data_IF_266803261466
#
_entry.id   IF_266803261466
#
_cell.length_a   1.000
_cell.length_b   1.000
_cell.length_c   1.000
_cell.angle_alpha   90.00
_cell.angle_beta   90.00
_cell.angle_gamma   90.00
#
_symmetry.space_group_name_H-M   'P 1'
#
loop_
_entity.id
_entity.type
_entity.pdbx_description
1 polymer ?
#
# COMPACT_ATOMS: atom_id res chain seq x y z
N UNK A 1 3.99 5.97 10.61
CA UNK A 1 4.38 5.41 9.76
C UNK A 1 3.16 4.42 8.70
N UNK A 2 3.09 4.95 7.42
CA UNK A 2 2.00 4.35 6.75
C UNK A 2 2.33 2.79 6.61
N UNK A 3 1.11 1.66 6.11
CA UNK A 3 1.33 0.33 6.23
C UNK A 3 0.58 0.17 4.25
N UNK A 4 1.35 -0.79 4.03
CA UNK A 4 0.76 -1.14 2.58
C UNK A 4 -0.82 -2.30 3.22
N UNK A 5 -1.44 -2.39 2.60
CA UNK A 5 -2.00 -3.93 2.75
C UNK A 5 -2.18 -4.30 1.53
N UNK A 6 -2.06 -5.76 1.22
CA UNK A 6 -2.37 -7.05 0.33
C UNK A 6 -3.26 -7.34 0.13
N UNK A 7 -4.21 -7.19 -0.70
CA UNK A 7 -5.39 -7.94 -1.01
C UNK A 7 -5.41 -9.63 -1.08
N UNK A 8 -6.84 -9.93 -1.12
CA UNK A 8 -7.02 -11.96 -2.02
C UNK A 8 -6.17 -11.51 -2.94
N UNK A 9 -6.68 -10.74 -4.05
CA UNK A 9 -6.81 -10.64 -5.63
C UNK A 9 -4.97 -10.53 -5.84
N UNK A 10 -4.15 -9.92 -5.11
CA UNK A 10 -2.90 -9.53 -5.26
C UNK A 10 -2.40 -8.13 -5.11
N UNK A 11 -3.34 -7.24 -5.39
CA UNK A 11 -3.22 -5.71 -5.26
C UNK A 11 -3.32 -5.42 -3.96
N UNK A 12 -2.19 -4.24 -4.14
CA UNK A 12 -1.89 -3.34 -2.89
C UNK A 12 -2.60 -2.11 -2.74
N UNK A 13 -3.45 -1.94 -1.52
CA UNK A 13 -4.09 -0.59 -1.20
C UNK A 13 -3.32 0.33 -0.15
N UNK A 14 -3.36 1.56 -0.07
CA UNK A 14 -2.64 2.28 1.02
C UNK A 14 -3.42 2.38 2.16
N UNK A 15 -2.97 2.69 3.41
CA UNK A 15 -3.68 2.93 4.56
C UNK A 15 -5.03 4.15 4.45
N UNK A 16 -4.28 5.15 3.61
CA UNK A 16 -5.87 5.85 3.46
C UNK A 16 -6.81 5.66 2.75
N UNK A 17 -6.38 4.44 1.73
CA UNK A 17 -8.17 3.95 0.82
C UNK A 17 -8.21 3.18 1.72
N UNK A 18 -7.44 2.24 3.06
CA UNK A 18 -8.66 1.43 3.81
C UNK A 18 -9.48 2.15 4.65
N UNK A 19 -8.71 4.10 5.67
CA UNK A 19 -9.68 4.84 6.17
C UNK A 19 -10.75 5.64 5.38
N UNK A 20 -10.53 5.45 4.28
CA UNK A 20 -11.45 6.29 3.27
C UNK A 20 -12.96 4.89 2.91
N UNK A 21 -12.26 3.86 2.83
CA UNK A 21 -13.16 2.79 2.88
C UNK A 21 -13.97 2.73 3.68
N UNK A 22 -13.63 2.85 5.28
CA UNK A 22 -13.99 2.81 6.24
C UNK A 22 -15.56 3.92 6.52
N UNK A 23 -14.89 5.22 6.28
CA UNK A 23 -15.68 6.68 6.26
C UNK A 23 -16.49 6.18 5.51
N UNK A 24 -16.64 5.44 3.70
CA UNK A 24 -17.75 5.00 2.83
C UNK A 24 -18.64 4.64 3.41
N UNK A 25 -18.10 3.59 4.28
CA UNK A 25 -19.44 2.22 4.92
C UNK A 25 -19.84 2.96 5.91
N UNK A 26 -19.23 3.67 6.94
CA UNK A 26 -20.09 3.98 8.11
C UNK A 26 -20.20 5.50 8.65
N UNK A 27 -19.54 6.12 7.85
CA UNK A 27 -19.80 7.78 7.97
C UNK A 27 -19.33 8.36 8.97
N UNK A 28 -18.20 7.58 9.35
CA UNK A 28 -17.41 7.69 11.19
C UNK A 28 -16.16 7.62 9.87
N UNK A 29 -15.01 8.96 10.60
CA UNK A 29 -13.91 9.04 10.28
C UNK A 29 -13.23 7.80 11.48
N UNK A 30 -11.82 7.42 10.83
CA UNK A 30 -11.24 7.05 12.29
C UNK A 30 -10.62 7.85 12.92
N UNK A 31 -10.36 8.79 12.93
CA UNK A 31 -9.88 9.67 13.84
C UNK A 31 -10.84 9.96 14.87
N UNK A 32 -11.93 9.94 14.33
CA UNK A 32 -13.40 10.37 15.36
C UNK A 32 -13.23 8.87 16.62
N UNK A 33 -13.49 7.83 15.64
CA UNK A 33 -13.59 6.60 16.54
C UNK A 33 -12.69 5.37 16.25
N UNK A 34 -11.28 5.66 16.65
CA UNK A 34 -10.25 4.07 16.45
C UNK A 34 -10.96 2.87 16.81
N UNK A 35 -11.38 2.69 17.66
CA UNK A 35 -12.39 1.45 18.16
C UNK A 35 -13.07 0.97 17.13
N UNK A 36 -13.66 1.91 16.71
CA UNK A 36 -14.70 1.32 15.94
C UNK A 36 -14.39 0.91 14.54
N UNK A 37 -13.05 1.68 13.77
CA UNK A 37 -12.15 1.52 12.87
C UNK A 37 -11.56 -0.13 12.65
N UNK A 38 -11.14 -0.53 14.08
CA UNK A 38 -10.35 -1.87 13.93
C UNK A 38 -11.32 -2.74 13.91
N UNK A 39 -12.64 -2.48 14.74
CA UNK A 39 -13.26 -3.34 14.84
C UNK A 39 -14.22 -3.84 13.30
N UNK A 40 -14.44 -2.85 12.77
CA UNK A 40 -14.68 -2.81 11.30
C UNK A 40 -13.55 -3.82 10.53
N UNK A 41 -12.50 -3.19 10.92
CA UNK A 41 -10.78 -3.28 9.89
C UNK A 41 -10.44 -4.82 10.09
N UNK A 42 -10.75 -5.88 11.35
CA UNK A 42 -10.48 -7.25 11.72
C UNK A 42 -11.03 -8.08 11.48
N UNK A 43 -12.20 -7.99 10.61
CA UNK A 43 -12.74 -9.19 9.87
C UNK A 43 -12.58 -9.31 8.66
N UNK A 44 -11.73 -8.43 8.15
CA UNK A 44 -11.10 -8.24 6.68
C UNK A 44 -10.17 -8.85 6.59
N UNK A 45 -9.09 -9.07 8.10
CA UNK A 45 -8.05 -9.28 7.74
C UNK A 45 -8.01 -11.16 7.64
N UNK A 46 -7.36 -11.88 6.56
CA UNK A 46 -7.27 -12.82 6.36
C UNK A 46 -8.71 -13.43 5.76
N UNK A 47 -9.43 -12.71 5.69
CA UNK A 47 -10.45 -12.74 4.07
C UNK A 47 -10.12 -12.36 3.32
N UNK A 48 -10.17 -10.22 3.34
CA UNK A 48 -10.15 -9.70 2.12
C UNK A 48 -8.16 -9.05 2.00
N UNK A 49 -7.82 -8.81 3.42
CA UNK A 49 -6.61 -8.25 3.24
C UNK A 49 -5.92 -9.86 4.16
N UNK A 50 -4.62 -10.21 2.93
CA UNK A 50 -3.73 -11.18 3.39
C UNK A 50 -2.71 -10.64 3.90
N UNK A 51 -1.90 -9.48 3.85
CA UNK A 51 -0.51 -9.35 4.44
C UNK A 51 -0.54 -7.69 4.83
N UNK A 52 0.11 -7.26 5.45
CA UNK A 52 0.56 -5.60 5.64
C UNK A 52 1.95 -5.70 5.55
N UNK A 53 2.69 -4.42 4.94
CA UNK A 53 3.42 -4.05 4.92
C UNK A 53 3.96 -2.92 4.86
N UNK A 54 5.47 -2.49 5.37
CA UNK A 54 5.46 -1.07 5.93
C UNK A 54 5.91 -0.15 4.38
N UNK A 55 5.42 1.29 4.75
CA UNK A 55 5.90 2.07 3.46
C UNK A 55 7.50 1.63 3.02
N UNK A 56 8.13 1.85 4.07
CA UNK A 56 9.90 1.91 3.79
C UNK A 56 10.54 0.23 3.52
N UNK A 57 9.51 -0.78 3.48
CA UNK A 57 9.70 -2.19 3.31
C UNK A 57 10.37 -1.89 1.73
N UNK A 58 11.89 -2.72 1.45
CA UNK A 58 12.17 -2.64 0.10
C UNK A 58 11.61 -3.88 -0.58
N UNK A 59 10.71 -5.25 0.31
CA UNK A 59 10.15 -6.03 -0.47
C UNK A 59 8.65 -5.40 -1.05
N UNK A 60 8.22 -4.21 -0.73
CA UNK A 60 6.79 -3.72 -0.87
C UNK A 60 7.28 -3.61 -2.56
N UNK A 61 8.51 -2.95 -2.75
CA UNK A 61 8.84 -2.07 -4.26
C UNK A 61 8.63 -3.54 -5.44
N UNK A 62 9.10 -4.80 -5.09
CA UNK A 62 8.73 -5.69 -5.68
C UNK A 62 7.43 -6.66 -6.14
N UNK A 63 7.16 -6.50 -4.72
CA UNK A 63 5.32 -6.92 -4.64
C UNK A 63 4.53 -5.65 -6.05
N UNK A 64 4.81 -4.48 -5.44
CA UNK A 64 3.81 -3.60 -6.44
C UNK A 64 4.30 -3.99 -7.52
N UNK A 65 5.58 -4.20 -7.82
CA UNK A 65 5.37 -4.55 -9.44
C UNK A 65 5.36 -5.92 -9.89
N UNK A 66 5.27 -6.42 -9.59
CA UNK A 66 4.74 -8.38 -9.31
C UNK A 66 2.94 -7.96 -9.23
N UNK A 67 2.45 -6.90 -8.86
CA UNK A 67 0.55 -6.53 -9.17
C UNK A 67 0.51 -5.68 -9.67
N UNK A 68 1.57 -5.02 -11.05
CA UNK A 68 1.62 -4.56 -12.41
C UNK A 68 1.12 -3.06 -11.36
N UNK A 69 1.22 -3.06 -10.39
CA UNK A 69 1.31 -1.09 -9.83
C UNK A 69 2.41 -0.29 -9.82
N UNK A 70 2.79 0.06 -10.69
CA UNK A 70 4.01 0.20 -11.28
C UNK A 70 4.52 2.20 -10.33
N UNK A 71 3.24 2.59 -10.38
CA UNK A 71 2.87 4.13 -9.76
C UNK A 71 3.31 4.03 -8.27
N UNK A 72 2.52 3.34 -7.43
CA UNK A 72 2.75 2.87 -6.22
C UNK A 72 4.24 2.27 -5.74
N UNK A 73 4.77 1.93 -6.96
CA UNK A 73 6.30 1.09 -6.35
C UNK A 73 7.28 2.33 -6.47
N UNK A 74 6.84 3.36 -7.79
CA UNK A 74 7.62 4.67 -7.54
C UNK A 74 7.56 5.37 -6.22
N UNK A 75 6.39 5.52 -5.76
CA UNK A 75 6.47 6.34 -4.42
C UNK A 75 6.70 5.60 -2.74
N UNK A 76 6.89 4.38 -3.54
CA UNK A 76 7.31 3.13 -2.17
C UNK A 76 9.02 3.58 -2.34
N UNK A 77 9.66 3.21 -3.72
CA UNK A 77 11.51 3.85 -3.63
C UNK A 77 11.60 5.57 -3.46
N UNK A 78 10.75 6.19 -3.78
CA UNK A 78 11.15 7.49 -3.25
C UNK A 78 11.29 7.49 -2.09
N UNK A 79 10.10 6.67 -1.10
CA UNK A 79 10.08 7.10 0.28
C UNK A 79 11.44 6.45 1.16
N UNK A 80 11.55 4.98 0.69
CA UNK A 80 12.70 4.57 1.19
C UNK A 80 14.02 4.95 0.60
N UNK A 81 14.37 5.65 -0.24
CA UNK A 81 15.44 5.95 -0.80
C UNK A 81 16.15 7.56 -0.60
N UNK A 82 15.01 8.29 -0.53
CA UNK A 82 14.50 9.86 -0.11
C UNK A 82 15.48 10.52 -1.08
N UNK A 83 14.95 10.09 -2.25
CA UNK A 83 14.82 10.86 -3.56
C UNK A 83 13.96 11.41 -4.32
N UNK A 84 13.96 11.69 -5.51
CA UNK A 84 13.11 12.56 -6.20
C UNK A 84 12.16 11.87 -6.99
N UNK A 85 11.32 12.17 -7.62
CA UNK A 85 9.81 11.44 -8.60
C UNK A 85 11.06 10.73 -9.57
N UNK A 86 11.56 11.88 -10.63
CA UNK A 86 12.25 11.62 -11.32
C UNK A 86 13.17 10.54 -11.36
N UNK A 87 13.91 10.19 -10.14
CA UNK A 87 15.14 9.34 -9.83
C UNK A 87 14.19 8.13 -9.49
N UNK A 88 13.28 8.42 -8.49
CA UNK A 88 12.44 7.05 -8.42
C UNK A 88 11.86 6.04 -9.73
N UNK A 89 11.44 7.11 -10.30
CA UNK A 89 10.66 6.63 -11.95
C UNK A 89 11.72 6.07 -12.46
N UNK A 90 13.03 6.46 -13.07
CA UNK A 90 14.33 5.99 -13.53
C UNK A 90 14.44 4.69 -12.84
N UNK A 91 14.78 4.57 -11.76
CA UNK A 91 15.32 3.71 -11.12
C UNK A 91 13.98 2.53 -11.04
N UNK A 92 12.78 2.82 -11.18
CA UNK A 92 11.53 1.62 -11.18
C UNK A 92 11.80 1.11 -13.03
N UNK A 93 11.98 1.62 -13.62
CA UNK A 93 11.91 1.67 -15.50
C UNK A 93 13.19 0.30 -15.79
N UNK A 94 14.26 1.15 -14.79
CA UNK A 94 15.30 0.25 -14.74
C UNK A 94 15.15 -1.38 -14.40
N UNK A 95 15.04 -1.19 -12.97
CA UNK A 95 14.07 -2.64 -12.27
C UNK A 95 13.10 -2.84 -13.45
N UNK A 96 12.42 -2.91 -14.25
CA UNK A 96 11.35 -3.51 -15.02
C UNK A 96 11.80 -3.93 -16.36
N UNK A 97 12.46 -3.13 -16.70
CA UNK A 97 13.69 -3.79 -17.69
C UNK A 97 14.09 -5.15 -17.62
N UNK A 98 14.67 -4.98 -16.11
CA UNK A 98 15.87 -6.02 -16.00
C UNK A 98 15.07 -7.25 -15.40
N UNK A 99 13.75 -7.30 -15.14
CA UNK A 99 12.86 -8.71 -15.09
C UNK A 99 12.17 -8.84 -15.68
N UNK A 100 12.04 -8.32 -17.05
CA UNK A 100 10.90 -9.19 -18.06
C UNK A 100 11.97 -10.11 -18.85
#
# INVERSE_FOLDING_TARGET
MKLYYKNADGTWITQYEIETAFYLSTGISRFSNEKKFLCWLYPLLGKTIICAKREDDPDLVTELLKSKQKYSAIKVYKTINHCTLKEARDAIDAIVRMTK
#
